data_IF_007305084141
#
_entry.id   IF_007305084141
#
_cell.length_a   1.000
_cell.length_b   1.000
_cell.length_c   1.000
_cell.angle_alpha   90.00
_cell.angle_beta   90.00
_cell.angle_gamma   90.00
#
_symmetry.space_group_name_H-M   'P 1'
#
loop_
_entity.id
_entity.type
_entity.pdbx_description
1 polymer ?
#
# COMPACT_ATOMS: atom_id res chain seq x y z
N UNK A 1 -6.04 54.10 -3.58
CA UNK A 1 -6.17 54.34 -5.32
C UNK A 1 -7.10 53.25 -5.56
N UNK A 2 -7.58 53.40 -6.92
CA UNK A 2 -8.21 51.84 -7.42
C UNK A 2 -6.87 51.46 -8.61
N UNK A 3 -7.15 50.08 -8.53
CA UNK A 3 -6.70 49.02 -9.58
C UNK A 3 -7.44 47.95 -9.79
N UNK A 4 -7.61 47.45 -11.10
CA UNK A 4 -8.47 46.63 -11.15
C UNK A 4 -8.08 45.29 -12.55
N UNK A 5 -8.36 43.92 -12.02
CA UNK A 5 -8.63 43.21 -13.09
C UNK A 5 -6.96 43.40 -13.54
N UNK A 6 -6.72 41.51 -14.58
CA UNK A 6 -7.81 40.71 -15.07
C UNK A 6 -7.53 39.74 -14.69
N UNK A 7 -8.73 38.63 -15.01
CA UNK A 7 -9.71 38.48 -15.79
C UNK A 7 -8.97 37.64 -16.76
N UNK A 8 -8.87 36.33 -16.63
CA UNK A 8 -8.75 34.73 -17.24
C UNK A 8 -9.95 34.41 -17.97
N UNK A 9 -10.51 33.83 -18.59
CA UNK A 9 -11.61 33.69 -19.56
C UNK A 9 -11.67 32.32 -20.13
N UNK A 10 -11.28 30.74 -19.78
CA UNK A 10 -10.95 29.73 -20.74
C UNK A 10 -12.42 29.44 -21.27
N UNK A 11 -12.30 29.40 -22.83
CA UNK A 11 -13.22 28.74 -23.41
C UNK A 11 -13.41 27.45 -24.15
N UNK A 12 -14.44 27.10 -23.42
CA UNK A 12 -14.39 25.59 -24.33
C UNK A 12 -15.33 25.88 -25.82
N UNK A 13 -14.62 24.66 -26.75
CA UNK A 13 -15.09 24.48 -28.07
C UNK A 13 -14.98 22.55 -27.95
N UNK A 14 -15.96 22.23 -28.08
CA UNK A 14 -16.42 20.61 -28.58
C UNK A 14 -16.20 20.51 -30.03
N UNK A 15 -15.68 19.56 -30.72
CA UNK A 15 -16.05 19.21 -31.80
C UNK A 15 -16.74 17.58 -31.77
N UNK A 16 -17.66 17.10 -32.01
CA UNK A 16 -18.02 16.01 -31.59
C UNK A 16 -17.24 15.21 -33.52
N UNK A 17 -18.21 13.94 -33.60
CA UNK A 17 -17.39 13.22 -34.73
C UNK A 17 -18.02 11.65 -34.78
N UNK A 18 -18.89 11.32 -35.20
CA UNK A 18 -20.11 10.17 -35.28
C UNK A 18 -19.67 9.09 -36.33
N UNK A 19 -19.93 8.06 -36.20
CA UNK A 19 -20.14 6.53 -37.20
C UNK A 19 -18.72 5.63 -36.90
N UNK A 20 -19.55 4.31 -36.96
CA UNK A 20 -20.85 3.56 -37.40
C UNK A 20 -20.04 1.76 -37.46
N UNK A 21 -21.26 1.27 -36.79
CA UNK A 21 -21.83 -0.05 -37.06
C UNK A 21 -20.81 -1.12 -38.29
N UNK A 22 -20.27 -2.14 -37.48
CA UNK A 22 -20.82 -3.35 -38.36
C UNK A 22 -20.49 -4.96 -37.06
N UNK A 23 -21.68 -5.22 -36.91
CA UNK A 23 -21.67 -6.56 -36.80
C UNK A 23 -22.84 -7.50 -37.95
N UNK A 24 -22.13 -8.55 -38.46
CA UNK A 24 -22.26 -9.81 -37.75
C UNK A 24 -21.14 -11.11 -38.41
N UNK A 25 -21.47 -12.06 -38.77
CA UNK A 25 -22.75 -13.10 -37.99
C UNK A 25 -21.67 -14.39 -37.17
N UNK A 26 -22.94 -15.13 -36.56
CA UNK A 26 -22.71 -16.48 -35.89
C UNK A 26 -22.39 -17.50 -36.51
N UNK A 27 -21.43 -18.42 -36.61
CA UNK A 27 -21.57 -19.53 -37.01
C UNK A 27 -21.32 -21.11 -35.92
N UNK A 28 -21.87 -21.90 -35.89
CA UNK A 28 -21.94 -22.72 -35.08
C UNK A 28 -22.36 -24.19 -36.28
N UNK A 29 -22.29 -25.79 -35.86
CA UNK A 29 -21.26 -25.83 -35.44
C UNK A 29 -20.85 -27.24 -35.70
N UNK A 30 -20.54 -28.74 -36.13
CA UNK A 30 -21.14 -29.50 -35.17
C UNK A 30 -19.97 -30.33 -34.73
N UNK A 31 -20.43 -31.43 -33.97
CA UNK A 31 -19.41 -32.75 -33.59
C UNK A 31 -18.40 -32.53 -32.29
N UNK A 32 -18.37 -33.24 -31.14
CA UNK A 32 -18.85 -35.24 -31.18
C UNK A 32 -19.17 -35.15 -29.88
N UNK A 33 -20.29 -36.24 -29.92
CA UNK A 33 -20.95 -36.82 -28.25
C UNK A 33 -19.16 -38.43 -27.93
N UNK A 34 -19.11 -37.85 -26.40
CA UNK A 34 -18.56 -39.30 -25.83
C UNK A 34 -19.43 -38.95 -24.44
N UNK A 35 -20.15 -39.89 -23.98
CA UNK A 35 -19.83 -40.11 -22.64
C UNK A 35 -19.68 -41.60 -22.13
N UNK A 36 -19.38 -41.15 -20.82
CA UNK A 36 -18.37 -42.08 -20.09
C UNK A 36 -18.50 -41.81 -18.52
N UNK A 37 -19.72 -42.33 -17.80
CA UNK A 37 -19.78 -42.29 -16.09
C UNK A 37 -21.03 -43.48 -16.37
N UNK A 38 -21.35 -44.25 -14.54
CA UNK A 38 -20.06 -44.63 -13.66
C UNK A 38 -19.96 -46.07 -13.18
N UNK A 39 -19.82 -46.32 -12.00
CA UNK A 39 -20.09 -47.87 -10.95
C UNK A 39 -18.86 -47.37 -10.18
N UNK A 40 -18.54 -48.24 -8.65
CA UNK A 40 -18.62 -47.15 -7.91
C UNK A 40 -18.03 -47.57 -6.59
N UNK A 41 -18.29 -46.65 -5.24
CA UNK A 41 -18.62 -47.06 -4.05
C UNK A 41 -17.58 -48.08 -3.33
N UNK A 42 -17.25 -48.09 -1.82
CA UNK A 42 -18.04 -47.60 -0.76
C UNK A 42 -18.15 -46.43 0.53
N UNK A 43 -19.31 -46.35 0.59
CA UNK A 43 -19.40 -45.30 1.82
C UNK A 43 -18.55 -45.82 2.83
N UNK A 44 -18.50 -44.90 4.17
CA UNK A 44 -18.36 -44.73 5.56
C UNK A 44 -19.24 -43.63 6.05
N UNK A 45 -20.17 -43.91 6.57
CA UNK A 45 -21.57 -42.89 7.40
C UNK A 45 -20.87 -42.33 8.79
N UNK A 46 -20.29 -40.94 9.13
CA UNK A 46 -20.97 -40.80 10.57
C UNK A 46 -22.05 -39.28 10.47
N UNK A 47 -23.12 -39.56 11.07
CA UNK A 47 -23.63 -38.68 11.46
C UNK A 47 -23.25 -37.95 12.70
N UNK A 48 -23.30 -36.54 12.83
CA UNK A 48 -23.48 -35.63 13.84
C UNK A 48 -24.26 -34.44 13.79
N UNK A 49 -25.34 -34.09 14.61
CA UNK A 49 -26.45 -33.09 14.54
C UNK A 49 -25.58 -32.29 15.67
N UNK A 50 -26.03 -30.83 16.07
CA UNK A 50 -25.89 -30.19 17.03
C UNK A 50 -24.43 -29.36 17.02
N UNK A 51 -23.99 -28.02 17.64
CA UNK A 51 -24.87 -26.54 17.39
C UNK A 51 -23.90 -25.61 17.20
N UNK A 52 -24.56 -24.29 16.95
CA UNK A 52 -23.17 -23.25 16.99
C UNK A 52 -22.65 -22.93 17.83
N UNK A 53 -21.66 -22.59 17.92
CA UNK A 53 -20.43 -22.58 18.93
C UNK A 53 -19.88 -20.94 19.10
N UNK A 54 -20.76 -20.53 20.32
CA UNK A 54 -20.71 -19.04 20.82
C UNK A 54 -19.26 -18.78 20.79
N UNK A 55 -18.81 -17.20 20.11
CA UNK A 55 -17.62 -17.25 19.89
C UNK A 55 -16.87 -16.83 21.55
N UNK A 56 -16.08 -17.72 21.54
CA UNK A 56 -15.43 -17.87 23.23
C UNK A 56 -13.93 -16.95 22.85
N UNK A 57 -14.05 -16.05 24.13
CA UNK A 57 -13.24 -14.91 24.84
C UNK A 57 -12.00 -15.70 25.56
N UNK A 58 -11.22 -15.79 24.80
CA UNK A 58 -9.88 -16.25 25.09
C UNK A 58 -8.30 -15.88 24.34
N UNK A 59 -7.62 -15.62 25.30
CA UNK A 59 -6.22 -15.11 24.41
C UNK A 59 -5.51 -16.30 24.11
N UNK A 60 -5.01 -16.70 22.93
CA UNK A 60 -4.29 -17.04 22.25
C UNK A 60 -3.03 -16.32 21.54
N UNK A 61 -1.38 -16.54 22.17
CA UNK A 61 -0.38 -15.90 21.44
C UNK A 61 -0.32 -17.58 20.43
N UNK A 62 -0.45 -16.50 18.78
CA UNK A 62 -0.76 -17.90 17.89
C UNK A 62 -0.64 -17.00 16.59
N UNK A 63 0.06 -16.10 15.57
CA UNK A 63 0.05 -15.84 14.58
C UNK A 63 -0.94 -15.58 13.08
N UNK A 64 -1.86 -15.21 13.63
CA UNK A 64 -2.92 -14.97 12.67
C UNK A 64 -2.32 -13.51 11.73
N UNK A 65 -3.39 -13.03 10.87
CA UNK A 65 -3.58 -11.96 10.65
C UNK A 65 -4.09 -10.70 11.67
N UNK A 66 -3.99 -9.75 11.58
CA UNK A 66 -3.81 -8.56 12.06
C UNK A 66 -5.55 -8.67 12.28
N UNK A 67 -6.19 -8.83 11.41
CA UNK A 67 -7.65 -9.00 11.20
C UNK A 67 -8.58 -9.91 10.70
N UNK A 68 -8.26 -10.92 11.13
CA UNK A 68 -9.53 -12.19 11.24
C UNK A 68 -10.63 -11.92 12.18
N UNK A 69 -11.17 -10.65 11.98
CA UNK A 69 -12.55 -10.61 12.76
C UNK A 69 -13.34 -10.80 11.97
N UNK A 70 -13.60 -10.08 10.51
CA UNK A 70 -14.37 -10.47 9.58
C UNK A 70 -15.46 -9.10 9.34
N UNK A 71 -14.62 -7.93 10.74
CA UNK A 71 -14.93 -7.03 10.72
C UNK A 71 -14.28 -5.86 9.01
N UNK A 72 -13.54 -6.14 8.98
CA UNK A 72 -12.74 -5.17 7.46
C UNK A 72 -12.97 -6.09 6.28
N UNK A 73 -12.71 -5.00 5.23
CA UNK A 73 -13.33 -5.52 3.63
C UNK A 73 -11.94 -4.95 2.90
N UNK A 74 -11.25 -5.30 1.74
CA UNK A 74 -9.81 -5.04 1.13
C UNK A 74 -10.92 -5.57 -0.43
N UNK A 75 -10.36 -3.96 -1.15
CA UNK A 75 -11.07 -4.22 -2.26
C UNK A 75 -9.79 -3.70 -2.65
N UNK A 76 -9.39 -4.67 -3.33
CA UNK A 76 -8.31 -4.81 -4.76
C UNK A 76 -8.28 -4.47 -5.99
N UNK A 77 -7.45 -3.40 -6.74
CA UNK A 77 -7.88 -3.06 -8.30
C UNK A 77 -6.48 -4.23 -8.79
N UNK A 78 -6.30 -4.53 -10.03
CA UNK A 78 -5.37 -5.25 -10.87
C UNK A 78 -4.45 -4.23 -11.55
N UNK A 79 -3.45 -4.63 -11.74
CA UNK A 79 -2.33 -3.39 -12.56
C UNK A 79 -2.75 -3.30 -14.28
N UNK A 80 -3.71 -4.88 -14.27
CA UNK A 80 -4.25 -4.68 -15.71
C UNK A 80 -6.11 -4.50 -15.33
N UNK A 81 -6.10 -2.92 -15.70
CA UNK A 81 -7.22 -2.58 -15.45
C UNK A 81 -8.63 -2.95 -16.29
N UNK A 82 -7.93 -4.11 -17.03
CA UNK A 82 -9.46 -4.91 -17.83
C UNK A 82 -9.53 -6.01 -16.64
N UNK A 83 -8.96 -5.91 -15.68
CA UNK A 83 -9.22 -7.26 -14.94
C UNK A 83 -10.25 -6.72 -13.88
N UNK A 84 -11.28 -7.04 -13.38
CA UNK A 84 -12.26 -6.24 -12.77
C UNK A 84 -11.61 -6.27 -10.58
N UNK A 85 -12.00 -5.23 -10.17
CA UNK A 85 -11.69 -5.36 -8.87
C UNK A 85 -12.23 -6.39 -7.63
N UNK A 86 -11.34 -6.97 -6.77
CA UNK A 86 -11.17 -8.31 -6.02
C UNK A 86 -11.23 -7.67 -4.49
N UNK A 87 -13.00 -8.30 -4.09
CA UNK A 87 -12.63 -8.02 -2.54
C UNK A 87 -12.59 -9.34 -1.29
N UNK A 88 -11.56 -8.97 -1.00
CA UNK A 88 -10.82 -9.97 0.04
C UNK A 88 -11.46 -9.73 1.60
N UNK A 89 -11.60 -11.27 1.86
CA UNK A 89 -12.01 -10.60 3.96
C UNK A 89 -11.35 -10.34 4.74
N UNK A 90 -9.94 -10.93 4.55
CA UNK A 90 -8.84 -10.58 5.42
C UNK A 90 -7.50 -9.84 4.67
N UNK A 91 -7.09 -9.82 5.33
CA UNK A 91 -5.46 -9.67 4.95
C UNK A 91 -4.30 -10.99 4.90
N UNK A 92 -5.25 -12.08 5.25
CA UNK A 92 -4.25 -13.42 5.13
C UNK A 92 -4.58 -13.60 3.54
N UNK A 93 -6.19 -13.76 3.30
CA UNK A 93 -6.77 -13.64 1.77
C UNK A 93 -5.71 -12.79 0.57
N UNK A 94 -5.43 -11.46 1.22
CA UNK A 94 -4.89 -10.58 0.16
C UNK A 94 -3.62 -10.98 -0.40
N UNK A 95 -2.97 -11.68 0.52
CA UNK A 95 -1.36 -12.09 0.76
C UNK A 95 -1.49 -13.69 -0.25
N UNK A 96 -2.14 -14.41 0.39
CA UNK A 96 -2.67 -15.47 -0.38
C UNK A 96 -3.00 -15.88 -1.89
N UNK A 97 -3.18 -14.01 -2.34
CA UNK A 97 -3.95 -14.41 -3.45
C UNK A 97 -2.80 -15.05 -4.53
N UNK A 98 -3.21 -15.41 -5.58
CA UNK A 98 -1.99 -15.96 -6.67
C UNK A 98 -1.99 -14.41 -7.37
N UNK A 99 -2.96 -13.54 -7.59
CA UNK A 99 -2.73 -12.14 -8.18
C UNK A 99 -2.15 -11.46 -7.64
N UNK A 100 -1.35 -11.70 -5.96
CA UNK A 100 -0.78 -10.65 -5.57
C UNK A 100 -0.07 -9.39 -6.19
N UNK A 101 1.14 -10.09 -6.46
CA UNK A 101 2.09 -9.74 -7.48
C UNK A 101 1.73 -8.45 -8.66
N UNK A 102 0.18 -8.80 -9.24
CA UNK A 102 -0.47 -8.04 -9.90
C UNK A 102 -1.52 -7.08 -9.61
N UNK A 103 -1.39 -7.24 -8.15
CA UNK A 103 -2.41 -6.32 -7.51
C UNK A 103 -1.89 -4.43 -7.79
N UNK A 104 -2.71 -3.39 -7.84
CA UNK A 104 -1.78 -1.70 -8.15
C UNK A 104 -2.28 -1.31 -7.03
N UNK A 105 -3.62 -1.43 -6.22
CA UNK A 105 -3.80 -0.65 -5.18
C UNK A 105 -4.99 -1.67 -4.12
N UNK A 106 -4.93 -1.51 -3.30
CA UNK A 106 -6.43 -2.12 -2.10
C UNK A 106 -6.13 -0.93 -1.33
N UNK A 107 -7.66 -0.56 -1.22
CA UNK A 107 -8.56 0.23 0.45
C UNK A 107 -9.05 -1.19 0.94
N UNK A 108 -8.80 -0.69 2.55
CA UNK A 108 -9.39 -1.51 3.48
C UNK A 108 -10.97 -0.43 3.86
N UNK A 109 -11.62 -0.74 4.10
CA UNK A 109 -12.91 -0.71 4.76
C UNK A 109 -13.19 -1.31 6.21
N UNK A 110 -14.44 -0.81 6.13
CA UNK A 110 -15.07 -1.10 7.65
C UNK A 110 -15.97 -1.84 8.00
N UNK A 111 -16.97 -2.67 7.97
CA UNK A 111 -18.16 -2.89 7.90
C UNK A 111 -18.85 -3.56 8.56
N UNK A 112 -18.53 -3.01 10.23
CA UNK A 112 -18.73 -3.42 11.40
C UNK A 112 -19.79 -2.18 12.09
N UNK A 113 -20.29 -2.43 12.80
CA UNK A 113 -21.49 -1.64 13.60
C UNK A 113 -20.97 -0.44 13.79
N UNK A 114 -21.56 0.30 14.17
CA UNK A 114 -21.06 2.25 14.28
C UNK A 114 -21.70 2.40 15.55
N UNK A 115 -21.26 3.51 16.13
CA UNK A 115 -19.68 3.77 16.44
C UNK A 115 -18.26 2.63 16.53
N UNK A 116 -17.39 3.47 16.01
CA UNK A 116 -16.35 2.61 16.10
C UNK A 116 -15.61 2.20 16.86
N UNK A 117 -15.94 0.73 17.73
CA UNK A 117 -15.59 0.07 18.63
C UNK A 117 -13.74 -0.40 18.55
N UNK A 118 -13.03 0.35 18.84
CA UNK A 118 -11.68 -0.57 18.90
C UNK A 118 -11.26 -1.69 19.75
N UNK A 119 -10.69 -2.61 19.34
CA UNK A 119 -10.08 -3.24 20.39
C UNK A 119 -8.75 -3.20 21.13
N UNK A 120 -8.15 -3.64 22.06
CA UNK A 120 -6.70 -3.17 22.66
C UNK A 120 -5.81 -2.87 21.54
N UNK A 121 -5.78 -4.31 20.75
CA UNK A 121 -4.78 -4.39 19.49
C UNK A 121 -5.03 -3.20 18.71
N UNK A 122 -6.19 -2.66 18.39
CA UNK A 122 -6.61 -1.88 17.38
C UNK A 122 -6.49 -0.63 17.94
N UNK A 123 -6.90 -0.01 19.31
CA UNK A 123 -6.10 1.11 19.72
C UNK A 123 -4.77 1.15 19.91
N UNK A 124 -4.15 0.09 20.37
CA UNK A 124 -2.20 0.21 20.45
C UNK A 124 -1.85 0.90 18.77
N UNK A 125 -2.41 0.18 17.76
CA UNK A 125 -1.77 0.50 16.43
C UNK A 125 -2.45 1.93 16.30
N UNK A 126 -3.78 2.11 16.42
CA UNK A 126 -3.95 3.95 16.39
C UNK A 126 -3.15 4.73 16.83
N UNK A 127 -2.59 4.24 18.40
CA UNK A 127 -1.78 5.24 19.95
C UNK A 127 -0.28 6.18 18.64
N UNK A 128 -0.06 4.48 18.18
CA UNK A 128 1.17 4.54 17.44
C UNK A 128 1.37 5.42 16.06
N UNK A 129 -0.12 4.91 15.04
CA UNK A 129 -0.19 5.64 14.10
C UNK A 129 -0.62 7.44 14.03
N UNK A 130 -1.44 7.24 15.21
CA UNK A 130 -1.86 9.41 15.10
C UNK A 130 -1.48 9.30 16.82
N UNK A 131 -0.59 9.65 17.46
CA UNK A 131 -0.30 10.00 18.51
C UNK A 131 -0.92 11.33 19.34
N UNK A 132 -2.24 11.01 20.12
CA UNK A 132 -2.77 11.91 20.99
C UNK A 132 -4.35 11.78 20.39
N UNK A 133 -5.02 10.62 19.47
CA UNK A 133 -6.00 10.63 19.38
C UNK A 133 -7.04 9.83 20.03
N UNK A 134 -8.02 9.82 20.37
CA UNK A 134 -8.98 8.96 21.00
C UNK A 134 -8.71 7.76 20.11
N UNK A 135 -8.59 6.31 20.46
CA UNK A 135 -8.66 5.48 19.72
C UNK A 135 -9.86 4.67 18.52
N UNK A 136 -11.26 5.34 19.69
CA UNK A 136 -12.55 5.16 18.90
C UNK A 136 -12.96 6.43 18.05
N UNK A 137 -12.29 7.55 17.83
CA UNK A 137 -11.96 8.42 16.97
C UNK A 137 -11.18 8.09 15.72
N UNK A 138 -10.52 6.84 16.28
CA UNK A 138 -8.96 6.48 14.64
C UNK A 138 -9.26 5.31 13.91
N UNK A 139 -10.78 5.52 13.32
CA UNK A 139 -10.81 4.24 11.96
C UNK A 139 -9.91 4.87 11.27
N UNK A 140 -10.36 5.91 10.46
CA UNK A 140 -9.17 6.09 9.31
C UNK A 140 -7.58 5.73 9.80
N UNK A 141 -6.91 6.14 10.63
CA UNK A 141 -6.12 5.91 11.13
C UNK A 141 -5.58 4.14 10.75
N UNK A 142 -6.77 3.54 11.69
CA UNK A 142 -6.66 1.97 11.30
C UNK A 142 -6.10 1.34 10.31
N UNK A 143 -7.96 1.39 9.03
CA UNK A 143 -7.76 1.57 7.96
C UNK A 143 -6.65 1.89 6.82
N UNK A 144 -5.96 2.84 7.42
CA UNK A 144 -4.63 3.48 6.18
C UNK A 144 -3.48 2.45 6.88
N UNK A 145 -3.17 2.12 8.02
CA UNK A 145 -2.07 1.47 8.81
C UNK A 145 -2.38 -0.14 8.15
N UNK A 146 -3.96 -0.74 8.00
CA UNK A 146 -4.49 -2.43 7.10
C UNK A 146 -4.04 -1.49 5.44
N UNK A 147 -4.55 -0.91 5.17
CA UNK A 147 -4.32 -0.46 3.72
C UNK A 147 -3.03 -0.66 2.97
N UNK A 148 -1.71 -0.10 3.91
CA UNK A 148 -0.54 -0.23 3.80
C UNK A 148 0.00 -1.68 4.01
N UNK A 149 -0.76 -2.59 4.68
CA UNK A 149 -0.67 -4.27 5.52
C UNK A 149 -0.93 -4.72 4.19
N UNK A 150 -1.53 -4.32 2.94
CA UNK A 150 -1.78 -4.64 1.44
C UNK A 150 -0.88 -4.57 0.38
N UNK A 151 -0.96 -4.55 -0.64
CA UNK A 151 0.19 -4.64 -1.46
C UNK A 151 -0.15 -3.46 -2.20
N UNK A 152 1.63 -2.67 -1.71
CA UNK A 152 1.99 -1.32 -2.38
C UNK A 152 3.09 -1.95 -3.17
N UNK A 153 2.77 -1.38 -4.15
CA UNK A 153 3.67 -2.29 -5.49
C UNK A 153 5.35 -1.21 -5.66
N UNK A 154 6.01 -1.95 -6.35
CA UNK A 154 7.93 -0.84 -5.95
C UNK A 154 7.28 0.84 -6.57
N UNK A 155 6.53 0.81 -7.73
CA UNK A 155 6.48 1.89 -8.41
C UNK A 155 5.62 2.78 -7.68
N UNK A 156 4.38 2.03 -6.72
CA UNK A 156 3.66 3.20 -5.83
C UNK A 156 4.29 3.39 -4.68
N UNK A 157 5.49 2.54 -4.11
CA UNK A 157 5.55 2.14 -2.54
C UNK A 157 6.47 4.14 -2.51
N UNK A 158 6.94 4.85 -3.73
CA UNK A 158 7.71 6.21 -3.82
C UNK A 158 5.91 6.83 -3.28
N UNK A 159 4.93 6.76 -4.00
CA UNK A 159 4.42 7.91 -3.49
C UNK A 159 3.54 7.02 -2.48
N UNK A 160 3.05 6.20 -1.81
CA UNK A 160 2.46 5.48 -1.16
C UNK A 160 3.11 5.89 0.44
N UNK A 161 4.16 5.27 0.64
CA UNK A 161 4.95 5.19 1.86
C UNK A 161 5.54 6.61 2.20
N UNK A 162 6.18 7.14 0.60
CA UNK A 162 6.75 8.44 1.14
C UNK A 162 5.79 9.63 1.67
N UNK A 163 4.78 9.46 1.30
CA UNK A 163 3.62 10.65 2.16
C UNK A 163 3.22 10.22 2.85
N UNK A 164 3.24 8.62 3.80
CA UNK A 164 3.05 8.25 4.96
C UNK A 164 3.91 8.84 5.82
N UNK A 165 2.98 9.38 7.20
CA UNK A 165 4.03 9.60 8.01
C UNK A 165 4.58 8.50 8.88
N UNK A 166 6.09 8.66 9.43
CA UNK A 166 6.96 7.09 10.11
C UNK A 166 5.95 6.72 10.64
N UNK A 167 5.29 7.09 11.61
CA UNK A 167 4.03 7.02 12.65
C UNK A 167 3.41 6.01 11.96
N UNK A 168 2.55 6.21 10.77
CA UNK A 168 1.72 5.56 10.10
C UNK A 168 2.66 4.21 9.56
N UNK A 169 4.01 4.46 8.96
CA UNK A 169 4.94 3.31 8.66
C UNK A 169 5.16 2.41 10.03
N UNK A 170 5.72 2.81 10.74
CA UNK A 170 5.70 1.87 11.78
C UNK A 170 4.55 1.25 12.45
N UNK A 171 3.16 1.96 12.67
CA UNK A 171 1.87 1.46 12.73
C UNK A 171 1.91 0.46 11.91
N UNK A 172 1.99 0.05 10.54
CA UNK A 172 1.73 -0.99 9.76
C UNK A 172 3.25 -1.73 10.25
N UNK A 173 4.22 -1.44 10.35
CA UNK A 173 4.96 -2.64 10.61
C UNK A 173 5.01 -3.38 11.33
N UNK A 174 4.56 -2.51 12.70
CA UNK A 174 4.26 -3.65 14.10
C UNK A 174 2.87 -4.10 13.70
N UNK A 175 1.82 -4.18 13.16
CA UNK A 175 0.69 -4.80 12.65
C UNK A 175 0.80 -5.92 11.61
N UNK A 176 1.22 -5.78 11.19
CA UNK A 176 1.84 -6.63 9.61
C UNK A 176 3.31 -7.03 9.48
N UNK A 177 4.06 -7.39 10.62
CA UNK A 177 5.28 -7.98 10.08
C UNK A 177 5.77 -8.78 9.18
N UNK A 178 4.50 -10.10 9.14
CA UNK A 178 4.66 -11.22 8.14
C UNK A 178 4.10 -10.70 6.52
N UNK A 179 3.22 -9.52 6.45
CA UNK A 179 2.91 -9.35 5.47
C UNK A 179 4.11 -9.68 4.25
N UNK A 180 4.06 -10.05 2.57
CA UNK A 180 5.09 -10.22 1.76
C UNK A 180 5.85 -8.85 2.06
N UNK A 181 5.43 -7.75 2.37
CA UNK A 181 6.39 -6.55 1.90
C UNK A 181 6.34 -5.80 3.54
N UNK A 182 6.31 -6.51 4.16
CA UNK A 182 6.86 -6.39 5.78
C UNK A 182 8.05 -5.86 5.99
N UNK A 183 8.97 -6.46 5.90
CA UNK A 183 10.11 -6.08 5.17
C UNK A 183 10.16 -4.60 4.59
N UNK A 184 10.07 -4.41 3.40
CA UNK A 184 9.63 -3.28 2.92
C UNK A 184 9.00 -1.93 4.02
N UNK A 185 7.92 -2.01 4.22
CA UNK A 185 7.32 -1.15 5.22
C UNK A 185 8.26 -0.84 6.95
N UNK A 186 8.81 -2.03 7.05
CA UNK A 186 10.13 -1.89 8.10
C UNK A 186 10.99 -1.00 7.87
N UNK A 187 11.78 -1.04 6.76
CA UNK A 187 12.94 0.08 6.40
C UNK A 187 12.52 1.98 5.93
N UNK A 188 11.21 1.42 5.56
CA UNK A 188 10.48 3.04 5.53
C UNK A 188 10.26 3.76 6.32
N UNK A 189 9.83 2.63 7.97
CA UNK A 189 9.33 2.83 8.93
C UNK A 189 10.87 3.45 9.79
N UNK A 190 11.64 2.78 9.71
CA UNK A 190 13.05 3.25 10.54
C UNK A 190 14.08 4.31 9.72
N UNK A 191 13.58 4.51 8.31
CA UNK A 191 14.33 5.57 8.04
C UNK A 191 15.43 5.69 7.24
N UNK A 192 15.76 4.16 7.00
CA UNK A 192 16.74 3.06 5.68
C UNK A 192 16.17 3.23 4.65
N UNK A 193 14.80 3.74 4.28
CA UNK A 193 14.24 3.72 2.78
C UNK A 193 13.79 5.54 3.18
N UNK A 194 13.74 6.48 1.77
CA UNK A 194 12.83 7.57 1.77
C UNK A 194 12.88 7.46 0.15
N UNK A 195 11.39 8.15 -0.25
CA UNK A 195 11.27 8.46 -1.80
C UNK A 195 12.24 9.97 -1.98
N UNK A 196 11.61 10.45 -3.44
CA UNK A 196 11.99 11.74 -3.65
C UNK A 196 10.70 12.90 -2.54
N UNK A 197 11.57 14.07 -2.10
CA UNK A 197 11.13 15.27 -0.84
C UNK A 197 12.34 15.56 -0.62
N UNK A 198 12.15 16.53 0.46
CA UNK A 198 13.18 16.74 1.72
C UNK A 198 12.87 15.69 2.85
N UNK A 199 14.13 15.23 3.47
CA UNK A 199 14.28 14.46 4.57
C UNK A 199 15.70 15.29 5.75
N UNK A 200 15.36 15.43 6.44
CA UNK A 200 16.25 15.34 7.66
C UNK A 200 16.85 14.28 8.12
N UNK A 201 18.12 14.22 8.33
CA UNK A 201 18.38 12.93 9.03
C UNK A 201 18.85 13.17 10.73
N UNK A 202 18.09 12.14 11.50
CA UNK A 202 17.57 11.88 12.90
C UNK A 202 16.48 12.87 13.08
N UNK A 203 16.14 12.59 14.41
CA UNK A 203 14.69 13.32 14.46
C UNK A 203 13.16 12.95 14.01
N UNK A 204 13.02 11.66 13.76
CA UNK A 204 11.89 10.44 12.89
C UNK A 204 12.59 10.68 11.32
N UNK A 205 13.77 11.45 10.56
CA UNK A 205 13.48 11.72 9.22
C UNK A 205 14.02 10.41 9.07
N UNK A 206 15.34 10.42 8.10
CA UNK A 206 16.93 9.71 7.76
C UNK A 206 17.36 8.99 8.78
N UNK A 207 17.51 7.61 8.62
CA UNK A 207 18.96 7.27 9.82
C UNK A 207 20.25 7.71 9.32
N UNK A 208 21.01 8.13 10.00
CA UNK A 208 22.80 7.93 9.58
C UNK A 208 23.00 6.87 8.81
N UNK A 209 23.69 7.23 7.67
CA UNK A 209 24.85 6.02 7.27
C UNK A 209 25.18 6.80 5.89
N UNK A 210 25.31 5.39 4.32
CA UNK A 210 25.63 5.73 3.50
C UNK A 210 23.99 4.93 2.58
N UNK A 211 24.04 5.71 1.63
CA UNK A 211 22.86 5.43 0.64
C UNK A 211 22.95 5.36 -1.06
N UNK A 212 21.88 4.74 -1.28
CA UNK A 212 22.10 5.18 -2.86
C UNK A 212 20.42 4.98 -3.06
N UNK A 213 20.43 5.10 -4.85
CA UNK A 213 19.01 5.02 -5.39
C UNK A 213 19.13 3.37 -5.93
N UNK A 214 17.89 3.22 -5.40
CA UNK A 214 17.55 1.85 -5.59
C UNK A 214 17.15 1.11 -6.90
N UNK A 215 16.77 2.05 -8.00
CA UNK A 215 17.02 1.26 -9.56
C UNK A 215 17.24 2.71 -10.23
N UNK A 216 17.88 2.95 -11.35
CA UNK A 216 17.87 3.81 -12.09
C UNK A 216 16.89 4.89 -12.74
N UNK A 217 16.51 5.94 -11.94
CA UNK A 217 15.51 6.67 -12.13
C UNK A 217 15.50 7.09 -14.00
N UNK A 218 14.13 7.76 -14.31
CA UNK A 218 14.25 8.08 -15.52
C UNK A 218 14.94 9.40 -16.01
N UNK A 219 15.12 9.97 -16.88
CA UNK A 219 15.74 11.04 -16.99
C UNK A 219 15.56 12.30 -15.75
N UNK A 220 16.04 12.96 -15.63
CA UNK A 220 16.11 14.58 -14.44
C UNK A 220 15.80 14.30 -13.02
N UNK A 221 16.17 13.16 -12.63
CA UNK A 221 17.06 13.09 -11.00
C UNK A 221 17.75 14.15 -10.43
N UNK A 222 17.47 14.84 -9.88
CA UNK A 222 18.50 15.29 -9.10
C UNK A 222 18.87 15.86 -7.41
N UNK A 223 19.53 15.86 -7.49
CA UNK A 223 19.46 15.85 -5.38
C UNK A 223 20.79 16.94 -5.02
N UNK A 224 20.72 17.34 -3.54
CA UNK A 224 21.51 17.39 -3.23
C UNK A 224 21.86 17.33 -1.55
N UNK A 225 22.80 17.69 -1.08
CA UNK A 225 22.72 17.39 0.78
C UNK A 225 23.38 18.18 1.29
N UNK A 226 22.41 19.04 2.24
CA UNK A 226 23.11 20.35 2.79
C UNK A 226 23.53 19.66 4.67
N UNK A 227 23.94 20.30 4.65
CA UNK A 227 24.90 20.07 6.24
C UNK A 227 23.33 21.16 6.90
N UNK A 228 23.32 20.97 8.60
CA UNK A 228 22.40 21.75 9.42
C UNK A 228 22.61 23.62 9.35
N UNK A 229 23.52 24.14 8.61
CA UNK A 229 24.08 25.41 8.58
C UNK A 229 23.54 25.87 7.28
N UNK A 230 22.84 25.10 6.44
CA UNK A 230 22.45 25.20 4.58
C UNK A 230 23.70 25.04 3.66
N UNK A 231 24.71 24.88 4.36
CA UNK A 231 25.80 24.12 3.38
C UNK A 231 25.69 23.56 2.64
N UNK A 232 25.85 23.29 1.36
CA UNK A 232 25.77 22.24 0.50
C UNK A 232 26.81 21.24 0.35
N UNK A 233 27.25 20.29 0.72
CA UNK A 233 28.18 19.35 1.00
C UNK A 233 27.95 18.32 -0.24
N UNK A 234 27.14 18.19 -0.93
CA UNK A 234 27.22 17.67 -2.21
C UNK A 234 25.81 17.42 -3.16
N UNK A 235 25.95 17.17 -4.13
CA UNK A 235 24.92 17.20 -5.51
C UNK A 235 25.38 16.63 -6.56
N UNK A 236 24.20 15.91 -7.08
CA UNK A 236 23.94 15.36 -8.44
C UNK A 236 23.24 14.87 -8.99
N UNK A 237 23.16 13.96 -9.89
CA UNK A 237 21.83 13.36 -10.71
C UNK A 237 22.14 11.52 -10.38
N UNK A 238 21.21 10.64 -11.08
CA UNK A 238 21.56 9.21 -11.03
C UNK A 238 22.57 8.81 -10.89
N UNK A 239 23.66 9.29 -11.77
CA UNK A 239 24.97 8.68 -11.71
C UNK A 239 25.83 8.42 -10.22
N UNK A 240 25.56 9.70 -9.80
CA UNK A 240 26.40 9.97 -8.41
C UNK A 240 25.46 9.09 -7.25
N UNK A 241 24.06 9.33 -7.10
CA UNK A 241 23.39 8.83 -6.59
C UNK A 241 23.23 7.41 -6.43
N UNK A 242 23.68 6.96 -7.38
CA UNK A 242 23.86 4.85 -7.48
C UNK A 242 25.21 5.01 -7.40
N UNK A 243 25.68 5.59 -7.26
CA UNK A 243 27.29 5.58 -6.31
C UNK A 243 27.37 5.40 -5.00
N UNK A 244 26.51 6.08 -4.20
CA UNK A 244 26.11 6.17 -3.20
C UNK A 244 26.77 7.57 -2.01
N UNK A 245 25.56 8.26 -1.40
CA UNK A 245 25.77 9.49 -0.97
C UNK A 245 26.05 8.77 0.80
N UNK A 246 26.79 10.34 1.44
CA UNK A 246 27.09 9.84 2.71
C UNK A 246 26.06 11.01 3.61
N UNK A 247 25.59 10.30 4.54
CA UNK A 247 24.11 11.23 5.40
C UNK A 247 24.77 11.22 6.51
N UNK A 248 25.27 12.29 7.27
CA UNK A 248 25.42 12.41 8.86
C UNK A 248 24.06 13.02 9.23
N UNK A 249 24.28 12.78 11.03
CA UNK A 249 22.54 13.32 11.49
C UNK A 249 22.70 14.97 11.49
N UNK A 250 21.96 15.13 11.33
CA UNK A 250 21.41 16.97 10.50
C UNK A 250 21.32 17.44 9.56
N UNK A 251 22.34 16.64 8.74
CA UNK A 251 22.29 16.63 7.23
C UNK A 251 20.69 16.60 6.71
N UNK A 252 20.25 17.42 5.71
CA UNK A 252 19.21 17.30 4.66
C UNK A 252 19.32 16.60 3.41
N UNK A 253 19.22 16.02 3.19
CA UNK A 253 18.55 15.49 1.93
C UNK A 253 17.51 15.74 0.98
N UNK A 254 17.62 16.53 -0.20
CA UNK A 254 16.53 16.89 -0.49
C UNK A 254 16.97 16.18 -2.31
N UNK A 255 15.37 15.69 -3.18
CA UNK A 255 15.41 15.13 -4.34
C UNK A 255 14.37 14.91 -4.87
N UNK A 256 14.06 15.10 -5.91
CA UNK A 256 13.50 15.07 -7.19
C UNK A 256 13.64 14.06 -8.28
N UNK A 257 12.73 13.51 -8.72
CA UNK A 257 12.68 12.38 -9.74
C UNK A 257 13.15 11.26 -9.75
N UNK A 258 14.48 11.03 -8.61
CA UNK A 258 15.30 10.36 -8.32
C UNK A 258 14.83 8.77 -7.78
N UNK A 259 13.02 8.84 -7.00
CA UNK A 259 12.33 7.40 -6.77
C UNK A 259 12.91 7.34 -5.27
N UNK A 260 13.39 6.06 -4.96
CA UNK A 260 13.78 5.38 -4.03
C UNK A 260 15.20 5.67 -3.45
N UNK A 261 15.70 6.41 -2.22
CA UNK A 261 16.81 6.26 -1.26
C UNK A 261 16.82 4.69 -0.78
N UNK A 262 17.55 4.39 -0.43
CA UNK A 262 17.74 3.15 0.25
C UNK A 262 19.41 3.09 0.87
N UNK A 263 19.14 2.79 2.29
CA UNK A 263 20.47 2.62 3.20
C UNK A 263 21.30 1.48 2.56
N UNK A 264 22.69 1.51 2.86
CA UNK A 264 23.69 0.42 1.97
C UNK A 264 24.16 -0.26 3.43
N UNK A 265 23.94 -1.57 3.30
CA UNK A 265 24.36 -2.35 4.74
C UNK A 265 25.95 -2.01 4.91
#
# INVERSE_FOLDING_TARGET
MRTLYPAAAALILLLAGCSGTTTPPITEPPGTSASATPTPSPSSSATSDTEPTSPGNGSGQGAGAPDDSGRFSYVCSNLNAAVPDVTFSSLTEVWASTEYVRLASCTASFEGPLPFEPTEDEAKIISVAQPGINPSDGLDAYLMALTLCTRVSDDAASDLFGRSSRQMLQAASELCPRAPQGKVIGLWASGERAGDGEYTVANGGLVPGKFHLRKTPPEGCTWSVSASDGSIKASGGAAEGQSGIILEEKDVLTSDKCGIWEKME
#
